data_IF_991746259734
#
_entry.id   IF_991746259734
#
_cell.length_a   1.000
_cell.length_b   1.000
_cell.length_c   1.000
_cell.angle_alpha   90.00
_cell.angle_beta   90.00
_cell.angle_gamma   90.00
#
_symmetry.space_group_name_H-M   'P 1'
#
loop_
_entity.id
_entity.type
_entity.pdbx_description
1 polymer ?
#
# COMPACT_ATOMS: atom_id res chain seq x y z
N UNK A 1 0.03 6.33 30.17
CA UNK A 1 0.73 6.09 29.25
C UNK A 1 0.39 5.95 28.23
N UNK A 2 0.70 6.96 27.31
CA UNK A 2 -0.39 6.94 26.30
C UNK A 2 0.19 5.92 25.00
N UNK A 3 -0.65 4.95 25.01
CA UNK A 3 -0.67 4.10 23.72
C UNK A 3 -0.95 4.69 22.58
N UNK A 4 0.43 4.04 21.68
CA UNK A 4 0.63 4.65 20.16
C UNK A 4 0.34 3.61 19.33
N UNK A 5 -0.86 3.50 18.40
CA UNK A 5 -0.86 2.57 17.17
C UNK A 5 0.42 2.17 16.44
N UNK A 6 0.81 1.02 16.32
CA UNK A 6 1.91 0.82 15.49
C UNK A 6 1.15 0.95 13.85
N UNK A 7 2.49 1.56 13.32
CA UNK A 7 2.05 2.28 11.80
C UNK A 7 3.05 1.97 10.86
N UNK A 8 3.38 1.41 9.51
CA UNK A 8 4.04 1.88 8.68
C UNK A 8 4.19 2.53 7.27
N UNK A 9 4.53 3.08 6.70
CA UNK A 9 4.51 3.65 5.49
C UNK A 9 5.86 3.44 4.51
N UNK A 10 5.37 3.78 3.00
CA UNK A 10 6.04 3.89 2.19
C UNK A 10 5.83 4.64 1.36
N UNK A 11 7.07 5.31 0.75
CA UNK A 11 7.14 6.28 -0.43
C UNK A 11 7.17 5.89 -2.11
N UNK A 12 7.04 5.83 -2.93
CA UNK A 12 6.97 4.93 -4.58
C UNK A 12 7.38 5.86 -4.67
N UNK A 13 8.51 6.31 -5.39
CA UNK A 13 9.42 6.77 -6.03
C UNK A 13 8.71 7.24 -7.49
N UNK A 14 8.58 8.15 -8.24
CA UNK A 14 8.04 7.94 -9.58
C UNK A 14 6.80 7.55 -9.60
N UNK A 15 5.82 7.22 -8.70
CA UNK A 15 4.43 7.06 -8.58
C UNK A 15 3.34 8.18 -8.06
N UNK A 16 2.56 9.08 -9.12
CA UNK A 16 1.73 10.01 -8.25
C UNK A 16 0.20 9.55 -7.97
N UNK A 17 -0.06 10.20 -7.59
CA UNK A 17 -1.74 10.41 -6.77
C UNK A 17 -2.25 9.32 -7.54
N UNK A 18 -3.19 8.41 -7.13
CA UNK A 18 -3.87 7.33 -7.91
C UNK A 18 -2.65 6.74 -8.84
N UNK A 19 -2.01 5.85 -8.27
CA UNK A 19 -0.73 5.05 -9.40
C UNK A 19 -1.74 3.34 -9.31
N UNK A 20 -2.19 3.20 -7.88
CA UNK A 20 -2.96 1.98 -8.03
C UNK A 20 -4.36 1.89 -8.47
N UNK A 21 -4.75 3.03 -9.38
CA UNK A 21 -6.10 2.62 -10.36
C UNK A 21 -5.38 2.18 -11.83
N UNK A 22 -5.85 0.93 -11.90
CA UNK A 22 -5.49 0.40 -13.09
C UNK A 22 -6.34 0.99 -14.70
N UNK A 23 -7.07 1.97 -14.37
CA UNK A 23 -8.29 2.53 -15.17
C UNK A 23 -7.87 3.68 -15.91
N UNK A 24 -6.94 4.09 -14.86
CA UNK A 24 -5.96 5.36 -14.75
C UNK A 24 -4.64 5.30 -15.49
N UNK A 25 -4.54 5.36 -16.92
CA UNK A 25 -3.22 4.62 -17.45
C UNK A 25 -1.94 6.21 -17.00
N UNK A 26 -2.22 7.50 -17.25
CA UNK A 26 -1.63 8.72 -16.81
C UNK A 26 -0.95 8.22 -15.47
N UNK A 27 -1.44 7.61 -14.42
CA UNK A 27 -1.50 7.69 -13.46
C UNK A 27 -0.75 6.26 -13.08
N UNK A 28 -1.47 5.34 -13.27
CA UNK A 28 -1.15 4.11 -12.85
C UNK A 28 0.42 3.42 -12.62
N UNK A 29 1.03 2.75 -11.51
CA UNK A 29 2.20 2.03 -11.89
C UNK A 29 2.36 0.50 -11.45
N UNK A 30 2.37 -0.18 -12.45
CA UNK A 30 1.99 -1.18 -12.13
C UNK A 30 2.23 -2.27 -11.20
N UNK A 31 3.88 -2.16 -11.22
CA UNK A 31 4.82 -2.38 -9.75
C UNK A 31 4.71 -1.74 -8.37
N UNK A 32 4.42 -0.38 -8.39
CA UNK A 32 4.17 -0.06 -7.27
C UNK A 32 3.04 -0.35 -6.56
N UNK A 33 1.72 -0.57 -7.74
CA UNK A 33 -0.05 -1.01 -7.42
C UNK A 33 0.65 -2.66 -6.82
N UNK A 34 1.09 -3.71 -7.71
CA UNK A 34 1.43 -5.04 -7.20
C UNK A 34 2.23 -4.95 -5.82
N UNK A 35 3.21 -4.34 -5.78
CA UNK A 35 3.97 -4.43 -4.47
C UNK A 35 3.32 -3.68 -2.85
N UNK A 36 2.39 -2.35 -3.16
CA UNK A 36 1.61 -1.89 -2.43
C UNK A 36 0.09 -2.57 -1.95
N UNK A 37 -0.43 -3.32 -2.74
CA UNK A 37 -1.10 -4.13 -2.83
C UNK A 37 -0.62 -6.02 -1.86
N UNK A 38 0.81 -6.49 -2.49
CA UNK A 38 1.06 -7.72 -1.36
C UNK A 38 1.21 -6.93 -0.16
N UNK A 39 1.96 -5.79 0.07
CA UNK A 39 1.84 -5.31 1.82
C UNK A 39 0.67 -4.88 2.37
N UNK A 40 -0.02 -4.61 1.70
CA UNK A 40 -1.85 -4.78 2.30
C UNK A 40 -2.51 -5.67 2.81
N UNK A 41 -2.43 -7.07 1.59
CA UNK A 41 -2.63 -8.39 2.62
C UNK A 41 -1.94 -8.91 3.25
N UNK A 42 -0.56 -8.97 3.50
CA UNK A 42 0.68 -8.79 4.53
C UNK A 42 0.17 -8.41 5.73
N UNK A 43 -0.53 -7.02 6.00
CA UNK A 43 -0.51 -6.25 6.87
C UNK A 43 -2.05 -7.21 7.22
N UNK A 44 -2.88 -7.62 6.38
CA UNK A 44 -4.49 -7.75 6.91
C UNK A 44 -3.96 -9.34 7.17
N UNK A 45 -3.33 -10.07 6.71
CA UNK A 45 -2.72 -11.16 7.47
C UNK A 45 -2.13 -11.30 8.60
N UNK A 46 -1.46 -10.63 8.69
CA UNK A 46 -0.86 -10.56 10.15
C UNK A 46 -1.99 -9.95 11.52
N UNK A 47 -2.45 -9.54 10.92
CA UNK A 47 -3.97 -8.77 12.26
C UNK A 47 -5.12 -9.11 11.97
N UNK A 48 -5.73 -10.22 11.09
CA UNK A 48 -6.76 -10.62 10.93
C UNK A 48 -7.16 -12.08 10.60
N UNK A 49 -6.14 -12.89 10.62
CA UNK A 49 -5.98 -14.28 10.89
C UNK A 49 -6.33 -15.23 11.89
N UNK A 50 -7.13 -15.67 11.90
CA UNK A 50 -7.41 -16.74 13.02
C UNK A 50 -6.24 -17.28 13.91
#
# INVERSE_FOLDING_TARGET
MQKFQSFEYKIYAGAPHSFNSDTSPQSYRPEAAKEAWSRTLAFFKKHLED
#
